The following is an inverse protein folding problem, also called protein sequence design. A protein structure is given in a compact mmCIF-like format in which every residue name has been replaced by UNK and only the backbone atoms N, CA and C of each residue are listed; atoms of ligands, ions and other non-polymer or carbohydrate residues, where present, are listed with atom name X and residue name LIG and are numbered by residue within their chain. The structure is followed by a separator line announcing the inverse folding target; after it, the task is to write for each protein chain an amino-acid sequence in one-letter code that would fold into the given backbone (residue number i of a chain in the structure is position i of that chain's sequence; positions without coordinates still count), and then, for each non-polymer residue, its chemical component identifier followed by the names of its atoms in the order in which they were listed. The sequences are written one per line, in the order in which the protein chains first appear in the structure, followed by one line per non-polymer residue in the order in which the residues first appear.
data_IF_579121893674
#
_entry.id   IF_579121893674
#
_cell.length_a   1.000
_cell.length_b   1.000
_cell.length_c   1.000
_cell.angle_alpha   90.00
_cell.angle_beta   90.00
_cell.angle_gamma   90.00
#
_symmetry.space_group_name_H-M   'P 1'
#
loop_
_entity.id
_entity.type
_entity.pdbx_description
1 polymer ?
#
# COMPACT_ATOMS: atom_id res chain seq x y z
N UNK A 1 5.33 -18.45 20.18
CA UNK A 1 5.97 -17.66 18.90
C UNK A 1 6.44 -19.03 17.97
N UNK A 2 5.66 -19.35 16.85
CA UNK A 2 5.78 -20.88 15.97
C UNK A 2 6.41 -19.82 14.75
N UNK A 3 7.20 -19.55 14.18
CA UNK A 3 7.39 -19.45 12.88
C UNK A 3 7.40 -20.88 11.60
N UNK A 4 6.46 -21.06 11.32
CA UNK A 4 6.05 -22.11 10.17
C UNK A 4 4.91 -21.58 8.99
N UNK A 5 5.95 -21.65 8.38
CA UNK A 5 5.61 -22.27 6.44
C UNK A 5 6.94 -21.68 6.13
N UNK A 6 7.71 -23.22 5.85
CA UNK A 6 8.03 -23.07 4.19
C UNK A 6 7.76 -23.83 3.21
N UNK A 7 7.33 -22.91 2.03
CA UNK A 7 7.33 -23.29 0.87
C UNK A 7 8.62 -23.21 -0.18
N UNK A 8 8.48 -24.33 -0.87
CA UNK A 8 10.14 -24.97 -1.48
C UNK A 8 9.43 -24.80 -2.49
N UNK A 9 9.77 -23.55 -3.46
CA UNK A 9 9.74 -23.56 -5.01
C UNK A 9 10.91 -24.36 -5.71
N UNK A 10 10.71 -25.66 -6.15
CA UNK A 10 12.32 -25.95 -7.18
C UNK A 10 11.78 -25.78 -8.43
N UNK A 11 12.25 -24.67 -9.06
CA UNK A 11 12.78 -24.72 -10.45
C UNK A 11 14.04 -24.48 -10.71
N UNK A 12 14.20 -25.08 -11.65
CA UNK A 12 16.00 -25.44 -12.06
C UNK A 12 17.28 -24.36 -11.26
N UNK A 13 17.96 -25.47 -10.64
CA UNK A 13 18.79 -25.02 -9.45
C UNK A 13 19.19 -23.34 -8.58
N UNK A 14 18.12 -23.14 -8.32
CA UNK A 14 17.80 -21.27 -7.61
C UNK A 14 16.57 -22.38 -6.15
N UNK A 15 17.02 -22.56 -5.54
CA UNK A 15 16.50 -22.93 -4.36
C UNK A 15 15.77 -20.76 -4.03
N UNK A 16 14.32 -21.01 -4.18
CA UNK A 16 13.80 -19.51 -3.71
C UNK A 16 13.12 -20.34 -2.84
N UNK A 17 13.35 -19.57 -1.47
CA UNK A 17 12.50 -19.63 0.05
C UNK A 17 11.59 -18.42 -0.06
N UNK A 18 10.36 -18.44 -0.01
CA UNK A 18 9.64 -17.09 0.23
C UNK A 18 9.02 -17.26 1.62
N UNK A 19 9.41 -16.09 2.38
CA UNK A 19 9.09 -15.72 3.92
C UNK A 19 7.49 -15.00 3.67
N UNK A 20 6.39 -15.64 3.88
CA UNK A 20 5.15 -15.00 3.58
C UNK A 20 4.75 -14.40 5.74
N UNK A 21 4.99 -13.36 5.60
CA UNK A 21 4.55 -12.93 6.52
C UNK A 21 2.65 -13.25 6.88
N UNK A 22 1.70 -14.73 6.64
CA UNK A 22 1.16 -14.66 7.32
C UNK A 22 0.81 -14.65 9.21
N UNK A 23 0.60 -13.56 9.89
CA UNK A 23 0.21 -13.26 10.59
C UNK A 23 -1.02 -13.80 11.42
N UNK A 24 -1.20 -14.47 12.51
CA UNK A 24 -2.71 -15.01 12.85
C UNK A 24 -3.25 -13.53 13.32
N UNK A 25 -4.32 -13.20 12.61
CA UNK A 25 -4.97 -11.70 12.76
C UNK A 25 -4.03 -10.72 13.04
N UNK A 26 -4.06 -9.90 12.09
CA UNK A 26 -3.61 -8.26 12.44
C UNK A 26 -3.57 -7.93 13.32
N UNK A 27 -3.04 -7.47 14.48
CA UNK A 27 -3.82 -6.84 15.97
C UNK A 27 -3.16 -5.68 15.51
N UNK A 28 -4.72 -4.82 15.75
CA UNK A 28 -4.05 -3.33 15.73
C UNK A 28 -4.21 -3.01 17.05
N UNK A 29 -3.37 -2.21 17.75
CA UNK A 29 -3.47 -1.80 18.79
C UNK A 29 -3.55 0.09 18.92
N UNK A 30 -5.10 0.17 19.17
CA UNK A 30 -5.56 1.71 19.02
C UNK A 30 -5.30 2.29 20.66
N UNK A 31 -4.19 2.83 20.56
CA UNK A 31 -4.33 3.94 21.55
C UNK A 31 -4.36 5.44 21.53
N UNK A 32 -5.07 6.36 21.71
CA UNK A 32 -4.82 7.79 21.23
C UNK A 32 -4.01 8.39 19.93
N UNK A 33 -4.54 8.39 19.05
CA UNK A 33 -3.81 9.32 18.03
C UNK A 33 -2.83 7.62 17.63
N UNK A 34 -2.83 6.67 18.04
CA UNK A 34 -1.15 5.92 17.24
C UNK A 34 -1.71 4.44 17.58
N UNK A 35 -1.34 3.97 16.33
CA UNK A 35 -1.70 2.24 16.40
C UNK A 35 -0.36 1.84 15.89
N UNK A 36 0.07 0.50 16.52
CA UNK A 36 0.40 -0.75 15.65
C UNK A 36 -0.12 -1.71 14.88
N UNK A 37 0.47 -1.79 13.62
CA UNK A 37 0.17 -2.23 12.77
C UNK A 37 1.06 -3.66 12.36
N UNK A 38 0.79 -4.76 12.06
CA UNK A 38 1.90 -5.65 11.85
C UNK A 38 1.75 -5.93 10.21
N UNK A 39 3.06 -5.94 10.02
CA UNK A 39 3.27 -5.88 7.99
C UNK A 39 2.65 -6.75 7.60
N UNK A 40 1.95 -8.24 7.86
CA UNK A 40 1.10 -9.18 7.21
C UNK A 40 -0.12 -8.33 6.81
N UNK A 41 -0.76 -7.37 7.72
CA UNK A 41 -2.03 -6.78 7.15
C UNK A 41 -2.32 -5.90 6.10
N UNK A 42 -3.35 -5.91 5.50
CA UNK A 42 -3.46 -5.23 4.30
C UNK A 42 -4.17 -3.71 5.47
N UNK A 43 -3.97 -2.94 3.81
CA UNK A 43 -4.44 -1.53 4.27
C UNK A 43 -6.33 -1.34 4.59
N UNK A 44 -6.62 -2.53 3.65
CA UNK A 44 -7.68 -2.47 4.46
C UNK A 44 -8.59 -2.71 5.39
N UNK A 45 -7.82 -4.12 6.28
CA UNK A 45 -7.91 -4.13 7.91
C UNK A 45 -7.66 -2.97 8.04
N UNK A 46 -6.64 -2.24 8.32
CA UNK A 46 -5.98 -1.00 8.98
C UNK A 46 -6.80 -0.18 8.94
N UNK A 47 -7.60 0.28 7.92
CA UNK A 47 -8.72 1.47 7.77
C UNK A 47 -9.97 0.79 8.68
N UNK A 48 -10.61 -0.26 8.42
CA UNK A 48 -11.55 -1.43 9.21
C UNK A 48 -11.49 -1.09 10.41
N UNK A 49 -10.15 -1.03 11.28
CA UNK A 49 -9.31 -1.46 12.37
C UNK A 49 -9.78 0.50 12.99
N UNK A 50 -9.26 1.35 12.50
CA UNK A 50 -9.48 2.73 12.67
C UNK A 50 -10.72 3.29 12.71
N UNK A 51 -11.50 2.96 11.76
CA UNK A 51 -13.09 3.30 11.53
C UNK A 51 -14.19 2.64 12.71
N UNK A 52 -13.58 1.20 13.40
CA UNK A 52 -14.21 0.84 14.54
C UNK A 52 -14.06 1.38 15.47
N UNK A 53 -12.82 2.18 15.59
CA UNK A 53 -12.32 2.89 17.43
C UNK A 53 -12.74 4.71 17.49
N UNK A 54 -12.53 5.26 15.90
CA UNK A 54 -12.97 6.66 15.30
C UNK A 54 -13.52 6.74 13.98
N UNK A 55 -14.37 7.83 14.26
CA UNK A 55 -15.13 8.47 13.17
C UNK A 55 -13.80 9.67 12.47
N UNK A 56 -12.80 9.81 13.55
CA UNK A 56 -12.42 11.60 12.99
C UNK A 56 -10.51 11.16 12.97
N UNK A 57 -10.40 9.90 12.89
CA UNK A 57 -9.32 9.42 12.82
C UNK A 57 -8.65 8.58 11.18
N UNK A 58 -7.69 8.42 11.25
CA UNK A 58 -7.29 7.91 9.49
C UNK A 58 -5.90 7.84 9.63
N UNK A 59 -5.46 7.37 8.44
CA UNK A 59 -4.04 6.89 8.17
C UNK A 59 -3.65 7.24 6.47
N UNK A 60 -2.56 7.79 6.08
CA UNK A 60 -2.43 8.43 4.69
C UNK A 60 -1.96 6.98 4.51
N UNK A 61 -2.30 5.94 3.78
CA UNK A 61 -2.00 5.49 3.11
C UNK A 61 -2.75 4.68 1.75
N UNK A 62 -2.43 4.08 0.89
CA UNK A 62 -2.63 3.61 -0.34
C UNK A 62 -4.29 3.24 -0.35
N UNK A 63 -5.05 3.64 -2.13
CA UNK A 63 -6.33 3.28 -2.05
C UNK A 63 -7.08 1.89 -2.10
N UNK A 64 -6.03 1.30 -2.37
CA UNK A 64 -6.41 -0.31 -2.85
C UNK A 64 -6.69 -1.15 -1.43
N UNK A 65 -7.82 -1.53 -1.11
CA UNK A 65 -7.47 -2.60 0.49
C UNK A 65 -6.85 -3.97 0.62
N UNK A 66 -6.59 -4.28 -1.22
CA UNK A 66 -5.62 -5.78 -0.62
C UNK A 66 -4.10 -5.28 -0.60
N UNK A 67 -3.77 -4.82 -0.81
CA UNK A 67 -2.38 -3.81 -0.49
C UNK A 67 -1.76 -4.53 0.94
N UNK A 68 -0.83 -4.92 0.75
CA UNK A 68 0.12 -5.33 2.15
C UNK A 68 0.42 -4.49 3.17
N UNK A 69 0.41 -3.84 4.42
CA UNK A 69 1.50 -2.49 4.74
C UNK A 69 2.87 -2.63 4.74
N UNK A 70 3.50 -3.98 5.34
CA UNK A 70 4.81 -4.22 4.98
C UNK A 70 5.29 -3.84 3.87
N UNK A 71 5.02 -4.05 2.43
CA UNK A 71 5.28 -3.91 1.43
C UNK A 71 5.33 -2.33 1.22
N UNK A 72 3.73 -1.76 1.20
CA UNK A 72 3.38 -0.41 0.71
C UNK A 72 4.20 0.49 1.94
N UNK A 73 4.32 0.61 3.30
CA UNK A 73 5.05 1.64 3.77
C UNK A 73 6.43 1.25 3.54
N UNK A 74 7.21 0.34 3.21
CA UNK A 74 8.17 0.20 3.23
C UNK A 74 8.90 0.73 1.86
N UNK A 75 7.98 1.37 1.26
CA UNK A 75 8.31 1.47 0.01
C UNK A 75 7.30 3.24 -0.76
N UNK A 76 7.33 3.70 0.65
CA UNK A 76 6.31 5.18 0.89
C UNK A 76 5.18 5.01 1.40
N UNK A 77 4.58 4.72 0.41
CA UNK A 77 2.86 4.51 0.19
C UNK A 77 2.03 5.85 0.02
N UNK A 78 1.69 6.19 -1.01
CA UNK A 78 0.85 7.32 -0.92
C UNK A 78 -0.87 7.19 -1.53
N UNK A 79 -1.57 7.61 -0.99
CA UNK A 79 -3.54 7.77 -1.25
C UNK A 79 -3.18 9.19 -1.50
N UNK A 80 -5.20 9.38 -1.36
CA UNK A 80 -6.14 10.35 -1.68
C UNK A 80 -5.50 11.65 -0.40
N UNK A 81 -4.95 11.25 1.02
CA UNK A 81 -4.31 11.99 1.92
C UNK A 81 -2.90 12.64 1.78
N UNK A 82 -2.43 12.32 0.69
CA UNK A 82 -0.90 12.77 0.36
C UNK A 82 -0.71 14.28 0.47
N UNK A 83 -1.93 14.76 -0.26
CA UNK A 83 -1.30 16.27 -0.22
C UNK A 83 -1.66 17.00 1.16
N UNK A 84 -2.56 16.53 2.39
CA UNK A 84 -2.26 17.10 3.47
C UNK A 84 -1.49 16.36 4.76
N UNK A 85 -1.27 15.36 4.47
CA UNK A 85 -0.38 14.17 5.51
C UNK A 85 0.93 14.06 5.10
N UNK A 86 1.08 14.05 4.07
CA UNK A 86 2.25 13.16 2.67
C UNK A 86 2.00 11.53 3.20
N UNK A 87 2.85 10.90 2.54
CA UNK A 87 3.09 9.31 2.66
C UNK A 87 2.48 8.35 3.84
N UNK A 88 2.76 6.98 3.93
CA UNK A 88 2.58 6.88 5.01
C UNK A 88 3.81 6.27 5.66
N UNK A 89 4.70 5.90 5.30
CA UNK A 89 6.42 6.11 5.26
C UNK A 89 6.39 7.55 6.43
N UNK A 90 6.15 8.64 6.16
CA UNK A 90 5.82 10.09 6.55
C UNK A 90 5.22 9.72 8.22
N UNK A 91 4.57 8.69 8.40
CA UNK A 91 3.47 8.68 9.75
C UNK A 91 3.92 7.11 10.65
N UNK A 92 4.99 7.23 10.26
CA UNK A 92 5.90 6.23 10.75
C UNK A 92 6.38 6.68 11.90
N UNK A 93 6.41 6.15 13.24
CA UNK A 93 6.65 6.18 14.55
C UNK A 93 7.98 5.25 14.70
N UNK A 94 7.72 3.85 14.36
CA UNK A 94 8.75 3.04 15.17
C UNK A 94 8.42 1.34 13.98
N UNK A 95 9.46 1.10 14.44
CA UNK A 95 9.02 -0.33 13.48
C UNK A 95 9.49 -1.41 14.24
N UNK A 96 9.37 -2.62 13.88
CA UNK A 96 9.72 -4.24 14.59
C UNK A 96 10.84 -4.80 13.21
N UNK A 97 11.88 -5.04 13.07
CA UNK A 97 12.52 -5.79 12.13
C UNK A 97 13.59 -6.32 12.12
N UNK A 98 12.93 -7.89 12.03
CA UNK A 98 14.70 -9.11 12.11
C UNK A 98 15.25 -8.81 10.33
N UNK A 99 17.28 -8.39 11.17
CA UNK A 99 17.88 -8.27 10.83
C UNK A 99 18.64 -9.53 10.24
N UNK A 100 19.58 -9.23 9.28
CA UNK A 100 20.52 -10.70 8.98
C UNK A 100 20.70 -11.50 10.03
N UNK A 101 21.20 -10.81 10.77
CA UNK A 101 21.72 -11.54 12.41
C UNK A 101 20.58 -12.93 13.18
N UNK A 102 19.11 -12.60 12.48
CA UNK A 102 18.27 -13.22 13.07
C UNK A 102 17.67 -12.37 14.15
N UNK A 103 18.49 -10.91 15.23
CA UNK A 103 17.96 -10.24 15.43
C UNK A 103 16.64 -9.42 15.61
N UNK A 104 16.22 -9.63 16.25
CA UNK A 104 14.89 -8.20 16.45
C UNK A 104 15.38 -6.85 16.78
N UNK A 105 15.33 -5.45 15.67
CA UNK A 105 15.42 -4.47 16.33
C UNK A 105 14.17 -3.69 16.14
N UNK A 106 14.11 -2.86 16.74
CA UNK A 106 13.27 -2.02 16.95
C UNK A 106 13.66 -0.35 16.50
N UNK A 107 13.30 0.91 16.97
CA UNK A 107 13.63 2.07 16.08
C UNK A 107 15.10 2.63 17.08
N UNK A 108 15.20 2.37 18.07
CA UNK A 108 16.34 2.60 19.09
C UNK A 108 17.08 1.87 19.08
N UNK A 109 17.00 0.22 18.96
CA UNK A 109 17.92 -0.25 18.82
C UNK A 109 18.93 -0.46 17.54
N UNK A 110 17.73 -0.09 16.26
CA UNK A 110 18.26 -0.26 14.37
C UNK A 110 18.98 1.09 14.33
N UNK A 111 18.82 1.83 15.11
CA UNK A 111 19.49 3.65 14.87
C UNK A 111 18.82 4.12 13.66
N UNK A 112 18.92 5.42 13.68
CA UNK A 112 17.71 6.43 12.61
C UNK A 112 18.47 6.38 10.99
N UNK A 113 19.59 5.86 11.02
CA UNK A 113 19.88 5.89 9.43
C UNK A 113 19.08 4.13 8.90
N UNK A 114 18.75 3.13 9.35
CA UNK A 114 17.93 1.88 9.25
C UNK A 114 17.00 2.51 9.23
N UNK A 115 16.33 2.82 10.29
CA UNK A 115 14.91 3.59 10.72
C UNK A 115 14.48 4.29 9.35
N UNK A 116 15.52 5.65 8.53
CA UNK A 116 14.72 5.91 7.39
C UNK A 116 14.81 5.46 6.15
N UNK A 117 15.89 4.49 5.78
CA UNK A 117 16.07 3.56 5.39
C UNK A 117 14.93 2.45 4.79
N UNK A 118 14.69 1.98 5.46
CA UNK A 118 13.33 0.88 5.69
C UNK A 118 11.86 1.74 5.38
N UNK A 119 11.82 3.44 5.56
CA UNK A 119 10.47 4.02 5.25
C UNK A 119 11.04 4.60 3.73
N UNK A 120 10.66 3.95 2.85
CA UNK A 120 11.39 4.75 1.19
C UNK A 120 12.09 3.89 0.43
N UNK A 121 12.77 3.32 1.05
CA UNK A 121 13.84 2.23 0.28
C UNK A 121 13.52 0.67 0.49
N UNK A 122 12.44 0.34 0.44
CA UNK A 122 12.02 -0.83 0.12
C UNK A 122 12.32 -1.88 0.90
N UNK A 123 11.82 -2.48 2.41
CA UNK A 123 11.89 -3.11 3.54
C UNK A 123 13.02 -4.57 2.90
N UNK A 124 12.45 -4.82 1.57
CA UNK A 124 13.02 -6.30 1.20
C UNK A 124 15.20 -6.18 0.67
N UNK A 125 15.50 -4.83 1.06
CA UNK A 125 17.08 -4.54 1.08
C UNK A 125 17.26 -4.75 2.26
N UNK A 126 16.71 -4.50 3.52
CA UNK A 126 17.01 -4.47 4.86
C UNK A 126 16.74 -5.29 5.85
N UNK A 127 16.04 -6.03 5.89
CA UNK A 127 15.44 -7.32 6.30
C UNK A 127 13.65 -7.66 6.50
N UNK A 128 13.74 -8.09 7.25
CA UNK A 128 12.37 -8.69 7.20
C UNK A 128 11.60 -7.46 8.56
N UNK A 129 10.52 -7.11 7.57
CA UNK A 129 9.74 -6.01 9.04
C UNK A 129 8.69 -7.08 9.55
N UNK A 130 8.28 -6.75 10.76
CA UNK A 130 7.23 -7.29 11.42
C UNK A 130 6.41 -6.55 11.96
N UNK A 131 6.61 -5.34 12.02
CA UNK A 131 5.51 -4.41 12.91
C UNK A 131 6.27 -2.94 11.91
N UNK A 132 5.04 -2.33 12.45
CA UNK A 132 4.56 -0.73 12.80
C UNK A 132 3.99 0.12 13.46
N UNK A 133 4.95 1.10 14.20
CA UNK A 133 4.09 1.84 15.07
C UNK A 133 3.84 3.39 13.97
N UNK A 134 2.70 3.74 13.79
CA UNK A 134 1.86 4.55 13.26
C UNK A 134 1.38 5.72 13.83
N UNK A 135 1.67 6.30 13.42
CA UNK A 135 0.53 7.47 13.54
C UNK A 135 -0.84 8.43 12.96
N UNK A 136 -1.63 8.24 13.68
CA UNK A 136 -3.14 8.34 12.59
C UNK A 136 -3.16 10.05 12.82
N UNK A 137 -3.83 10.34 11.59
CA UNK A 137 -4.47 11.81 11.73
C UNK A 137 -5.19 12.22 11.77
N UNK A 138 -5.66 13.23 12.22
CA UNK A 138 -7.33 14.44 12.18
C UNK A 138 -7.98 13.94 10.75
N UNK A 139 -9.34 13.62 10.61
CA UNK A 139 -10.13 13.92 9.61
C UNK A 139 -11.46 14.04 9.81
N UNK A 140 -12.33 15.10 9.68
CA UNK A 140 -13.72 15.45 9.43
C UNK A 140 -14.50 13.87 9.59
N UNK A 141 -15.22 14.08 10.65
CA UNK A 141 -16.55 13.23 10.55
C UNK A 141 -17.14 13.00 8.76
N UNK A 142 -17.49 13.90 8.22
CA UNK A 142 -17.73 13.71 6.50
C UNK A 142 -16.90 14.02 5.78
N UNK A 143 -16.74 13.47 4.54
CA UNK A 143 -15.88 14.05 3.48
C UNK A 143 -17.07 13.69 2.11
N UNK A 144 -16.25 14.72 1.43
CA UNK A 144 -17.04 14.78 -0.22
C UNK A 144 -15.96 13.84 -1.18
N UNK A 145 -16.79 13.35 -1.89
CA UNK A 145 -16.47 12.61 -3.28
C UNK A 145 -16.60 12.68 -4.40
N UNK A 146 -16.05 13.17 -5.37
CA UNK A 146 -16.53 13.30 -6.84
C UNK A 146 -15.65 12.39 -8.24
N UNK A 147 -16.76 12.02 -9.00
CA UNK A 147 -16.04 11.22 -10.10
C UNK A 147 -16.99 12.01 -11.17
N UNK A 148 -15.73 12.65 -12.17
CA UNK A 148 -16.23 12.88 -13.48
C UNK A 148 -15.89 12.71 -14.40
N UNK A 149 -16.68 11.89 -15.29
CA UNK A 149 -16.60 11.62 -16.37
C UNK A 149 -16.11 12.54 -17.53
N UNK A 150 -15.02 12.30 -18.30
CA UNK A 150 -14.68 12.96 -19.86
C UNK A 150 -14.08 12.13 -20.86
N UNK A 151 -14.79 12.23 -22.24
CA UNK A 151 -14.51 11.36 -23.30
C UNK A 151 -13.50 12.27 -23.89
N UNK A 152 -12.66 11.78 -24.83
CA UNK A 152 -11.85 12.55 -26.14
C UNK A 152 -12.54 13.13 -26.71
N UNK A 153 -13.89 13.48 -27.47
CA UNK A 153 -14.68 14.14 -27.88
C UNK A 153 -15.41 14.88 -26.76
N UNK A 154 -15.17 14.99 -25.74
CA UNK A 154 -15.75 15.90 -24.29
C UNK A 154 -14.36 16.71 -24.23
N UNK A 155 -13.37 17.32 -25.22
CA UNK A 155 -12.16 17.98 -24.67
C UNK A 155 -11.53 16.93 -23.41
N UNK A 156 -11.45 15.94 -23.39
CA UNK A 156 -10.88 15.30 -22.01
C UNK A 156 -8.97 15.46 -21.75
N UNK A 157 -8.78 15.80 -23.33
CA UNK A 157 -7.04 16.71 -23.52
C UNK A 157 -6.68 17.47 -22.56
N UNK A 158 -7.69 18.46 -23.11
CA UNK A 158 -7.54 19.71 -22.37
C UNK A 158 -7.78 20.09 -21.20
N UNK A 159 -8.57 19.05 -20.53
CA UNK A 159 -8.88 19.09 -18.77
C UNK A 159 -7.50 18.46 -18.38
N UNK A 160 -7.22 17.32 -18.94
CA UNK A 160 -6.04 17.03 -18.24
C UNK A 160 -5.18 17.79 -18.26
N UNK A 161 -4.73 18.63 -19.21
CA UNK A 161 -3.89 19.58 -19.66
C UNK A 161 -3.87 20.51 -18.41
N UNK A 162 -4.97 21.12 -18.29
CA UNK A 162 -5.12 21.82 -16.79
C UNK A 162 -4.85 21.49 -15.63
N UNK A 163 -5.23 20.50 -15.54
CA UNK A 163 -5.36 19.52 -14.31
C UNK A 163 -3.30 19.43 -13.87
N UNK A 164 -2.76 19.43 -14.74
CA UNK A 164 -1.39 19.25 -14.54
C UNK A 164 -0.90 20.53 -14.27
N UNK A 165 -1.51 21.70 -14.55
CA UNK A 165 -0.86 22.79 -14.02
C UNK A 165 -1.50 23.77 -12.78
N UNK A 166 -2.92 23.20 -12.36
CA UNK A 166 -3.11 23.50 -11.22
C UNK A 166 -3.39 22.57 -9.89
N UNK A 167 -3.31 21.61 -10.39
CA UNK A 167 -3.64 20.09 -9.49
C UNK A 167 -2.89 20.21 -7.83
N UNK A 168 -1.75 20.38 -8.33
CA UNK A 168 -0.30 20.57 -7.32
C UNK A 168 -0.64 22.13 -6.33
N UNK A 169 -1.26 22.70 -7.07
CA UNK A 169 -1.43 24.14 -6.38
C UNK A 169 -3.07 24.45 -5.87
N UNK A 170 -3.80 23.67 -5.66
CA UNK A 170 -4.82 23.46 -4.99
C UNK A 170 -4.60 23.37 -3.43
N UNK A 171 -6.13 23.77 -2.70
CA UNK A 171 -5.95 23.88 -1.09
C UNK A 171 -5.42 22.42 -1.12
N UNK A 172 -4.76 21.76 0.24
CA UNK A 172 -4.27 20.36 0.51
C UNK A 172 -5.49 19.62 0.99
N UNK A 173 -6.51 20.18 1.53
CA UNK A 173 -7.52 19.17 1.80
C UNK A 173 -8.37 18.64 0.52
N UNK A 174 -7.88 19.33 -0.71
CA UNK A 174 -8.67 18.78 -1.96
C UNK A 174 -7.79 17.91 -2.90
N UNK A 175 -7.90 16.31 -3.08
CA UNK A 175 -7.15 15.59 -3.96
C UNK A 175 -7.92 15.33 -5.05
N UNK A 176 -7.34 15.44 -6.20
CA UNK A 176 -7.66 15.02 -7.73
C UNK A 176 -7.12 14.21 -8.19
N UNK A 177 -6.88 13.37 -9.02
CA UNK A 177 -6.20 12.61 -9.79
C UNK A 177 -6.73 11.96 -10.74
N UNK A 178 -5.98 12.71 -11.93
CA UNK A 178 -6.57 12.14 -13.51
C UNK A 178 -6.34 10.86 -13.45
N UNK A 179 -7.48 9.49 -13.94
CA UNK A 179 -7.23 8.45 -14.55
C UNK A 179 -7.34 8.11 -16.04
N UNK A 180 -6.88 7.50 -16.85
CA UNK A 180 -6.88 7.15 -18.53
C UNK A 180 -8.15 5.97 -18.24
N UNK A 181 -8.67 5.88 -18.73
CA UNK A 181 -10.00 4.57 -18.95
C UNK A 181 -10.11 4.24 -20.44
N UNK A 182 -9.34 3.61 -20.91
CA UNK A 182 -10.03 3.19 -22.21
C UNK A 182 -11.02 2.85 -22.18
N UNK A 183 -11.92 3.00 -23.92
CA UNK A 183 -13.40 2.37 -23.89
C UNK A 183 -12.71 0.98 -24.44
N UNK A 184 -11.69 0.44 -24.73
CA UNK A 184 -11.25 -1.08 -25.25
C UNK A 184 -10.76 -2.02 -23.78
N UNK A 185 -10.65 -1.00 -23.02
CA UNK A 185 -10.18 -1.89 -21.82
C UNK A 185 -11.97 -2.27 -20.60
N UNK A 186 -12.92 -1.84 -21.23
CA UNK A 186 -13.86 -1.80 -20.60
C UNK A 186 -14.60 -3.44 -20.86
N UNK A 187 -14.36 -4.03 -20.37
CA UNK A 187 -15.29 -5.35 -20.93
C UNK A 187 -16.76 -5.89 -20.12
N UNK A 188 -17.35 -5.90 -20.40
CA UNK A 188 -18.57 -6.45 -20.48
C UNK A 188 -18.87 -8.01 -20.02
N UNK A 189 -19.01 -8.33 -19.19
CA UNK A 189 -18.52 -9.83 -18.29
C UNK A 189 -19.83 -9.61 -16.74
N UNK A 190 -19.80 -10.98 -17.27
CA UNK A 190 -20.74 -11.57 -15.67
C UNK A 190 -19.85 -11.52 -14.70
N UNK A 191 -21.00 -11.18 -13.36
CA UNK A 191 -20.20 -11.30 -11.99
C UNK A 191 -19.29 -11.77 -11.17
N UNK A 192 -19.46 -13.25 -11.95
CA UNK A 192 -17.77 -14.09 -11.65
C UNK A 192 -16.86 -14.71 -12.82
N UNK A 193 -17.36 -13.77 -14.10
CA UNK A 193 -16.03 -13.77 -14.90
C UNK A 193 -15.14 -12.38 -14.38
N UNK A 194 -15.76 -11.54 -13.78
CA UNK A 194 -15.52 -10.21 -12.83
C UNK A 194 -14.30 -10.22 -11.87
N UNK A 195 -15.06 -12.03 -11.26
CA UNK A 195 -14.00 -12.34 -10.10
C UNK A 195 -12.55 -13.03 -10.48
N UNK A 196 -12.92 -13.62 -11.52
CA UNK A 196 -11.45 -14.52 -12.53
C UNK A 196 -10.49 -12.77 -13.17
N UNK A 197 -11.21 -12.17 -13.68
CA UNK A 197 -10.11 -10.85 -13.89
C UNK A 197 -9.55 -10.35 -12.93
N UNK A 198 -10.37 -10.00 -11.72
CA UNK A 198 -9.70 -9.09 -10.83
C UNK A 198 -8.41 -10.22 -10.22
N UNK A 199 -8.17 -11.38 -10.42
CA UNK A 199 -7.52 -12.40 -10.16
C UNK A 199 -6.24 -12.51 -10.92
N UNK A 200 -6.46 -12.24 -11.81
CA UNK A 200 -5.59 -11.59 -13.11
C UNK A 200 -5.52 -13.34 -13.89
N UNK A 201 -6.59 -13.73 -13.89
CA UNK A 201 -6.83 -15.35 -14.94
C UNK A 201 -7.01 -14.66 -16.28
N UNK A 202 -6.66 -15.49 -17.25
CA UNK A 202 -6.87 -15.55 -18.88
C UNK A 202 -8.02 -15.16 -19.31
N UNK A 203 -8.73 -14.34 -19.89
CA UNK A 203 -10.22 -14.26 -20.45
C UNK A 203 -10.60 -15.27 -20.91
N UNK A 204 -11.77 -15.93 -20.33
CA UNK A 204 -12.25 -16.84 -20.67
C UNK A 204 -11.98 -17.83 -20.28
N UNK A 205 -11.42 -18.30 -18.94
CA UNK A 205 -10.64 -19.60 -18.32
C UNK A 205 -12.12 -19.86 -17.14
N UNK A 206 -12.17 -20.95 -17.13
CA UNK A 206 -13.29 -21.87 -16.17
C UNK A 206 -13.32 -21.15 -14.62
N UNK A 207 -14.64 -21.53 -14.52
CA UNK A 207 -15.03 -20.32 -13.26
C UNK A 207 -14.22 -21.27 -11.95
N UNK A 208 -14.47 -22.52 -12.23
CA UNK A 208 -13.39 -23.77 -11.53
C UNK A 208 -11.83 -23.42 -10.56
N UNK A 209 -11.27 -22.39 -11.63
CA UNK A 209 -9.83 -22.02 -11.44
C UNK A 209 -10.13 -20.91 -10.13
N UNK A 210 -11.32 -20.29 -9.34
CA UNK A 210 -11.11 -19.74 -8.63
C UNK A 210 -10.96 -20.76 -7.39
N UNK A 211 -11.66 -22.01 -7.08
CA UNK A 211 -12.03 -23.22 -6.40
C UNK A 211 -9.74 -23.75 -5.83
N UNK A 212 -9.16 -22.98 -7.11
CA UNK A 212 -7.87 -23.26 -6.81
C UNK A 212 -6.91 -21.88 -6.35
N UNK A 213 -6.46 -22.15 -5.07
CA UNK A 213 -5.84 -20.76 -4.80
C UNK A 213 -4.40 -20.73 -6.09
N UNK A 214 -4.68 -19.62 -6.69
CA UNK A 214 -3.24 -19.63 -7.53
C UNK A 214 -2.09 -19.16 -7.15
N UNK A 215 -1.26 -19.82 -7.05
CA UNK A 215 0.61 -19.55 -6.33
C UNK A 215 1.08 -18.00 -7.12
N UNK A 216 0.63 -17.72 -7.75
CA UNK A 216 0.89 -16.02 -8.29
C UNK A 216 0.20 -14.87 -7.02
N UNK A 217 0.49 -14.32 -6.10
CA UNK A 217 0.15 -12.91 -5.94
C UNK A 217 -0.33 -11.99 -7.21
N UNK A 218 -0.92 -11.60 -7.22
CA UNK A 218 -1.32 -10.41 -8.18
C UNK A 218 -0.23 -9.42 -8.36
N UNK A 219 0.19 -9.00 -9.61
CA UNK A 219 0.70 -7.71 -10.05
C UNK A 219 0.72 -6.87 -9.22
N UNK A 220 1.58 -6.57 -7.91
CA UNK A 220 1.49 -5.87 -7.32
C UNK A 220 3.04 -4.34 -7.93
N UNK A 221 2.61 -3.98 -8.72
CA UNK A 221 3.38 -2.89 -9.23
C UNK A 221 4.09 -1.93 -7.96
N UNK A 222 5.52 -1.95 -7.87
CA UNK A 222 5.94 -1.08 -7.01
C UNK A 222 6.87 -0.30 -8.34
N UNK A 223 6.00 0.90 -8.28
CA UNK A 223 6.76 1.71 -9.27
C UNK A 223 7.48 2.38 -8.43
N UNK A 224 8.88 2.91 -8.64
CA UNK A 224 9.91 3.72 -7.93
C UNK A 224 9.80 4.80 -8.84
N UNK A 225 9.26 6.05 -8.84
CA UNK A 225 10.01 7.27 -9.09
C UNK A 225 11.09 7.43 -9.28
N UNK A 226 11.56 7.65 -10.70
CA UNK A 226 13.17 7.50 -11.26
C UNK A 226 13.48 8.91 -10.88
N UNK A 227 12.11 10.24 -10.18
CA UNK A 227 12.37 11.92 -10.41
C UNK A 227 13.11 12.01 -9.68
N UNK A 228 13.59 11.55 -8.44
CA UNK A 228 14.05 11.58 -7.42
C UNK A 228 16.06 11.72 -7.47
N UNK A 229 16.66 12.50 -7.91
CA UNK A 229 18.17 12.37 -8.28
C UNK A 229 18.95 12.57 -7.35
N UNK A 230 18.30 13.91 -6.18
CA UNK A 230 19.23 14.08 -4.88
C UNK A 230 18.33 12.86 -3.93
N UNK A 231 19.33 12.68 -2.57
CA UNK A 231 18.51 12.03 -1.53
C UNK A 231 17.93 13.21 -0.86
N UNK A 232 16.48 12.89 -0.36
CA UNK A 232 16.04 13.53 0.59
C UNK A 232 16.66 13.99 1.69
N UNK A 233 16.95 15.23 2.21
CA UNK A 233 17.62 15.41 2.89
C UNK A 233 17.21 14.72 4.65
N UNK A 234 17.54 14.20 5.32
CA UNK A 234 18.03 14.07 6.76
C UNK A 234 16.94 15.43 7.40
N UNK A 235 15.69 15.40 7.77
CA UNK A 235 15.22 16.35 8.93
C UNK A 235 16.04 16.04 10.23
N UNK A 236 16.47 17.09 10.36
CA UNK A 236 17.43 17.23 12.44
C UNK A 236 16.39 17.39 13.07
#
# INVERSE_FOLDING_TARGET
MTMRVFHMYQTCHLLSLTCSVFGILPSIYIQIEIAWDEAGATVGELYYRIAEKSQVHAFPAGAYPIVGTGGQFSGGGYGNLMRKYGLAADNILDAQIVVVNGTILNRESMGEDLFWAIRGGGGSSFGVILSWKIKLVPVPANVVVFDVKRTLEQNAIDVVYRWQHVADKLPKELFIRAQHVAQNDCSEMSWIESTLFWADFLAGSPTDGLLKRPAKVADSSKGKSDNMKEPIPKKD
#
